data_IF_318246960828
#
_entry.id   IF_318246960828
#
_cell.length_a   1.000
_cell.length_b   1.000
_cell.length_c   1.000
_cell.angle_alpha   90.00
_cell.angle_beta   90.00
_cell.angle_gamma   90.00
#
_symmetry.space_group_name_H-M   'P 1'
#
loop_
_entity.id
_entity.type
_entity.pdbx_description
1 polymer ?
#
# COMPACT_ATOMS: atom_id res chain seq x y z
N UNK A 1 -3.70 -57.85 -8.63
CA UNK A 1 -4.04 -59.06 -7.88
C UNK A 1 -5.80 -58.56 -8.43
N UNK A 2 -6.34 -59.37 -8.81
CA UNK A 2 -7.77 -59.21 -8.93
C UNK A 2 -8.27 -58.90 -7.01
N UNK A 3 -9.49 -58.00 -6.72
CA UNK A 3 -10.18 -57.89 -5.50
C UNK A 3 -11.71 -58.38 -5.83
N UNK A 4 -12.29 -59.29 -5.70
CA UNK A 4 -13.55 -60.20 -5.51
C UNK A 4 -14.13 -59.97 -4.30
N UNK A 5 -15.46 -58.95 -4.86
CA UNK A 5 -16.00 -58.86 -3.88
C UNK A 5 -17.53 -59.58 -4.37
N UNK A 6 -17.89 -60.63 -3.62
CA UNK A 6 -19.28 -61.05 -3.39
C UNK A 6 -20.37 -60.56 -3.01
N UNK A 7 -21.66 -61.07 -3.61
CA UNK A 7 -22.83 -60.43 -3.39
C UNK A 7 -23.41 -60.44 -1.91
N UNK A 8 -24.03 -59.87 -1.28
CA UNK A 8 -24.87 -59.87 0.01
C UNK A 8 -26.36 -59.89 -0.43
N UNK A 9 -26.92 -60.80 0.89
CA UNK A 9 -28.03 -61.55 0.42
C UNK A 9 -29.52 -60.73 0.36
N UNK A 10 -30.38 -61.02 -0.43
CA UNK A 10 -31.76 -61.15 -0.69
C UNK A 10 -32.19 -60.46 0.98
N UNK A 11 -33.06 -59.34 0.24
CA UNK A 11 -33.90 -58.86 1.79
C UNK A 11 -35.03 -57.85 0.97
N UNK A 12 -36.28 -58.25 0.26
CA UNK A 12 -37.42 -57.44 0.60
C UNK A 12 -37.43 -56.69 -0.42
N UNK A 13 -38.33 -57.49 -1.23
CA UNK A 13 -38.90 -57.10 -3.19
C UNK A 13 -40.21 -56.53 -3.21
N UNK A 14 -40.47 -55.83 -1.60
CA UNK A 14 -41.88 -55.41 -1.82
C UNK A 14 -42.15 -54.35 -1.52
N UNK A 15 -41.60 -53.95 -0.24
CA UNK A 15 -41.49 -52.80 -0.24
C UNK A 15 -40.74 -51.31 -0.75
N UNK A 16 -39.97 -51.60 -1.68
CA UNK A 16 -39.08 -50.80 -2.20
C UNK A 16 -38.94 -50.24 -3.60
N UNK A 17 -40.27 -51.13 -4.17
CA UNK A 17 -41.27 -50.74 -5.21
C UNK A 17 -42.53 -49.60 -4.88
N UNK A 18 -42.89 -49.57 -3.77
CA UNK A 18 -44.03 -48.76 -3.77
C UNK A 18 -43.62 -47.19 -2.68
N UNK A 19 -41.97 -47.70 -2.49
CA UNK A 19 -41.00 -45.76 -1.99
C UNK A 19 -40.49 -45.21 -3.25
N UNK A 20 -40.09 -45.99 -4.29
CA UNK A 20 -39.21 -45.69 -5.51
C UNK A 20 -40.41 -44.80 -6.77
N UNK A 21 -41.76 -44.83 -6.12
CA UNK A 21 -43.01 -44.42 -6.80
C UNK A 21 -42.79 -42.92 -6.66
N UNK A 22 -42.22 -42.27 -5.49
CA UNK A 22 -42.46 -41.34 -5.21
C UNK A 22 -41.34 -39.97 -5.15
N UNK A 23 -40.21 -40.25 -5.71
CA UNK A 23 -39.38 -39.64 -6.10
C UNK A 23 -38.99 -38.81 -6.96
N UNK A 24 -39.65 -39.33 -8.32
CA UNK A 24 -39.92 -38.60 -9.32
C UNK A 24 -41.63 -37.73 -9.41
N UNK A 25 -41.36 -36.34 -10.26
CA UNK A 25 -42.34 -35.58 -10.88
C UNK A 25 -42.56 -35.69 -12.10
N UNK A 26 -43.74 -35.57 -12.54
CA UNK A 26 -44.42 -35.73 -14.28
C UNK A 26 -44.86 -34.17 -13.97
N UNK A 27 -44.42 -33.64 -15.15
CA UNK A 27 -44.48 -32.20 -15.42
C UNK A 27 -45.03 -31.75 -16.46
N UNK A 28 -46.34 -31.30 -17.05
CA UNK A 28 -46.43 -30.53 -18.26
C UNK A 28 -46.06 -29.22 -18.54
N UNK A 29 -45.28 -28.75 -19.70
CA UNK A 29 -44.85 -27.75 -19.64
C UNK A 29 -45.50 -26.75 -20.69
N UNK A 30 -45.94 -25.68 -20.19
CA UNK A 30 -46.58 -24.89 -21.24
C UNK A 30 -47.65 -25.89 -21.97
N UNK A 31 -48.60 -27.39 -21.64
CA UNK A 31 -49.38 -28.19 -22.73
C UNK A 31 -48.65 -28.49 -23.35
N UNK A 32 -47.04 -28.39 -23.84
CA UNK A 32 -46.73 -28.59 -24.96
C UNK A 32 -45.83 -30.11 -24.99
N UNK A 33 -44.63 -30.15 -23.93
CA UNK A 33 -43.89 -31.11 -23.25
C UNK A 33 -44.46 -31.96 -21.85
N UNK A 34 -44.27 -33.05 -22.28
CA UNK A 34 -44.71 -33.93 -20.90
C UNK A 34 -43.14 -34.35 -20.29
N UNK A 35 -42.56 -34.52 -19.12
CA UNK A 35 -41.27 -34.84 -18.53
C UNK A 35 -41.53 -35.22 -17.42
N UNK A 36 -40.27 -35.93 -17.25
CA UNK A 36 -40.58 -36.88 -16.00
C UNK A 36 -39.08 -36.30 -15.04
N UNK A 37 -39.03 -35.90 -13.94
CA UNK A 37 -37.70 -35.40 -13.18
C UNK A 37 -37.78 -35.74 -11.77
N UNK A 38 -36.50 -36.22 -11.36
CA UNK A 38 -35.99 -36.35 -9.79
C UNK A 38 -36.38 -34.75 -8.76
N UNK A 39 -36.80 -35.09 -7.63
CA UNK A 39 -37.55 -33.87 -6.81
C UNK A 39 -36.04 -32.94 -6.24
N UNK A 40 -35.53 -33.95 -6.00
CA UNK A 40 -33.96 -33.22 -6.02
C UNK A 40 -33.33 -32.55 -6.95
N UNK A 41 -33.83 -32.78 -8.31
CA UNK A 41 -32.80 -31.92 -9.10
C UNK A 41 -33.13 -30.26 -9.05
N UNK A 42 -34.61 -29.79 -8.50
CA UNK A 42 -34.99 -28.45 -7.95
C UNK A 42 -34.15 -27.99 -6.77
N UNK A 43 -33.50 -28.72 -5.69
CA UNK A 43 -32.78 -28.75 -5.34
C UNK A 43 -31.65 -28.70 -5.08
N UNK A 44 -30.86 -28.99 -6.19
CA UNK A 44 -29.42 -28.99 -6.59
C UNK A 44 -28.77 -27.35 -6.30
N UNK A 45 -29.62 -26.01 -6.60
CA UNK A 45 -29.19 -24.90 -6.55
C UNK A 45 -30.13 -24.21 -5.84
N UNK A 46 -29.95 -24.39 -4.15
CA UNK A 46 -30.25 -23.75 -2.82
C UNK A 46 -31.95 -23.62 -2.98
N UNK A 47 -32.19 -22.89 -2.30
CA UNK A 47 -33.55 -23.06 -1.32
C UNK A 47 -34.10 -21.85 -2.74
N UNK A 48 -35.37 -22.43 -3.46
CA UNK A 48 -36.02 -21.73 -4.53
C UNK A 48 -37.42 -22.31 -4.42
N UNK A 49 -38.45 -21.61 -4.94
CA UNK A 49 -39.63 -21.56 -4.96
C UNK A 49 -39.96 -23.13 -5.49
N UNK A 50 -38.84 -23.52 -6.22
CA UNK A 50 -39.50 -24.73 -7.13
C UNK A 50 -38.81 -26.06 -6.26
N UNK A 51 -37.53 -25.71 -5.46
CA UNK A 51 -37.29 -26.80 -4.27
C UNK A 51 -38.22 -26.84 -3.28
N UNK A 52 -38.82 -25.98 -2.90
CA UNK A 52 -39.83 -25.68 -1.95
C UNK A 52 -41.30 -26.34 -2.29
N UNK A 53 -41.63 -26.09 -3.28
CA UNK A 53 -42.52 -26.50 -4.02
C UNK A 53 -42.62 -28.34 -4.21
N UNK A 54 -41.44 -28.43 -4.74
CA UNK A 54 -41.17 -29.92 -5.20
C UNK A 54 -40.27 -30.88 -3.75
N UNK A 55 -40.12 -30.07 -2.81
CA UNK A 55 -39.58 -30.44 -0.96
C UNK A 55 -40.44 -32.43 -0.93
N UNK A 56 -41.97 -32.09 -1.47
CA UNK A 56 -42.68 -33.36 -0.51
C UNK A 56 -44.13 -32.56 0.47
N UNK A 57 -43.16 -31.35 0.75
CA UNK A 57 -43.94 -30.58 2.09
C UNK A 57 -45.72 -29.93 1.74
N UNK A 58 -45.37 -29.91 0.25
CA UNK A 58 -46.93 -29.26 -0.55
C UNK A 58 -47.78 -30.39 -1.36
N UNK A 59 -48.95 -30.44 -1.32
CA UNK A 59 -49.60 -31.03 -2.33
C UNK A 59 -49.80 -30.65 -3.51
N UNK A 60 -49.58 -31.27 -4.30
CA UNK A 60 -49.16 -31.09 -5.55
C UNK A 60 -50.31 -31.06 -6.55
N UNK A 61 -51.22 -30.02 -6.98
CA UNK A 61 -52.01 -30.10 -7.82
C UNK A 61 -51.82 -30.73 -8.71
N UNK A 62 -52.15 -32.01 -9.49
CA UNK A 62 -52.08 -32.71 -10.54
C UNK A 62 -52.99 -32.67 -11.63
N UNK A 63 -52.77 -32.64 -13.05
CA UNK A 63 -53.80 -33.35 -14.24
C UNK A 63 -54.81 -34.40 -13.93
N UNK A 64 -55.81 -35.10 -14.32
CA UNK A 64 -55.80 -35.98 -14.41
C UNK A 64 -55.36 -37.25 -14.90
N UNK A 65 -54.19 -37.00 -15.83
CA UNK A 65 -53.11 -37.69 -16.17
C UNK A 65 -51.58 -37.76 -14.85
N UNK A 66 -51.58 -37.31 -14.62
CA UNK A 66 -51.14 -37.29 -13.19
C UNK A 66 -49.90 -35.88 -12.95
N UNK A 67 -50.13 -35.14 -14.16
CA UNK A 67 -48.93 -33.94 -14.06
C UNK A 67 -48.80 -32.98 -13.60
N UNK A 68 -48.38 -31.83 -13.22
CA UNK A 68 -48.36 -30.99 -12.54
C UNK A 68 -47.66 -30.12 -13.52
N UNK A 69 -48.64 -29.24 -13.79
CA UNK A 69 -48.83 -27.80 -14.70
C UNK A 69 -47.61 -26.72 -14.78
N UNK A 70 -46.91 -26.60 -15.01
CA UNK A 70 -45.68 -25.20 -15.63
C UNK A 70 -46.35 -24.70 -16.19
N UNK A 71 -46.84 -22.94 -16.22
CA UNK A 71 -47.27 -22.02 -17.54
C UNK A 71 -46.12 -21.44 -18.07
N UNK A 72 -45.12 -22.05 -18.78
CA UNK A 72 -43.81 -21.87 -19.29
C UNK A 72 -43.34 -22.75 -20.70
N UNK A 73 -43.62 -21.82 -21.63
CA UNK A 73 -43.04 -22.60 -22.74
C UNK A 73 -42.01 -23.75 -22.54
N UNK A 74 -41.46 -24.72 -23.50
CA UNK A 74 -40.56 -25.84 -23.24
C UNK A 74 -39.22 -25.42 -23.60
N UNK A 75 -39.13 -23.76 -24.47
CA UNK A 75 -37.90 -22.91 -24.77
C UNK A 75 -37.74 -22.27 -23.69
N UNK A 76 -38.14 -22.07 -22.79
CA UNK A 76 -38.00 -21.76 -21.49
C UNK A 76 -37.52 -22.28 -20.32
N UNK A 77 -38.65 -23.44 -20.13
CA UNK A 77 -38.53 -23.90 -18.82
C UNK A 77 -37.74 -25.19 -19.26
N UNK A 78 -37.00 -25.85 -20.69
CA UNK A 78 -36.17 -27.03 -20.30
C UNK A 78 -34.83 -26.39 -20.37
N UNK A 79 -34.28 -25.17 -20.51
CA UNK A 79 -32.83 -24.70 -20.54
C UNK A 79 -32.63 -24.80 -19.38
N UNK A 80 -33.19 -24.28 -17.89
CA UNK A 80 -33.43 -24.47 -16.80
C UNK A 80 -33.23 -25.90 -16.11
N UNK A 81 -34.02 -26.67 -16.47
CA UNK A 81 -34.37 -28.17 -16.57
C UNK A 81 -32.65 -28.96 -16.63
N UNK A 82 -32.18 -28.54 -17.66
CA UNK A 82 -31.13 -29.05 -18.56
C UNK A 82 -29.71 -28.47 -17.66
N UNK A 83 -29.77 -27.33 -17.23
CA UNK A 83 -28.61 -26.43 -16.44
C UNK A 83 -28.72 -27.32 -15.36
N UNK A 84 -29.67 -27.38 -14.50
CA UNK A 84 -29.85 -27.88 -12.98
C UNK A 84 -29.62 -29.35 -13.26
N UNK A 85 -29.46 -30.44 -14.42
CA UNK A 85 -29.08 -31.74 -14.26
C UNK A 85 -27.38 -31.15 -14.55
N UNK A 86 -26.96 -30.51 -15.69
CA UNK A 86 -25.42 -30.23 -15.21
C UNK A 86 -24.78 -29.55 -14.04
N UNK A 87 -25.28 -28.93 -13.51
CA UNK A 87 -25.08 -28.68 -11.86
C UNK A 87 -25.00 -29.66 -11.09
N UNK A 88 -26.35 -30.56 -10.99
CA UNK A 88 -26.06 -31.86 -10.50
C UNK A 88 -24.99 -32.51 -10.61
N UNK A 89 -24.48 -32.99 -11.85
CA UNK A 89 -23.50 -33.82 -12.51
C UNK A 89 -22.16 -33.42 -12.69
N UNK A 90 -21.99 -31.80 -12.28
CA UNK A 90 -20.48 -31.22 -12.63
C UNK A 90 -20.05 -31.56 -10.78
N UNK A 91 -18.91 -32.26 -11.49
CA UNK A 91 -17.29 -32.56 -9.99
C UNK A 91 -17.21 -30.60 -9.41
N UNK A 92 -17.25 -30.75 -8.25
CA UNK A 92 -16.97 -29.41 -6.97
C UNK A 92 -16.23 -28.69 -7.42
N UNK A 93 -15.41 -28.54 -8.81
CA UNK A 93 -14.53 -27.26 -8.95
C UNK A 93 -14.58 -26.53 -9.74
N UNK A 94 -15.46 -27.30 -11.22
CA UNK A 94 -15.42 -26.97 -12.29
C UNK A 94 -16.41 -25.87 -12.66
N UNK A 95 -15.74 -24.65 -13.51
CA UNK A 95 -16.79 -23.11 -13.92
C UNK A 95 -18.00 -23.82 -14.47
N UNK A 96 -19.28 -23.84 -14.52
CA UNK A 96 -20.22 -24.43 -15.29
C UNK A 96 -20.28 -23.44 -16.47
N UNK A 97 -21.53 -23.99 -17.71
CA UNK A 97 -21.28 -23.43 -18.45
C UNK A 97 -22.80 -22.39 -17.97
N UNK A 98 -22.89 -21.47 -18.84
CA UNK A 98 -24.52 -20.67 -18.55
C UNK A 98 -25.52 -21.65 -19.60
N UNK A 99 -26.73 -20.97 -18.61
CA UNK A 99 -27.51 -21.16 -19.46
C UNK A 99 -27.46 -21.42 -21.37
N UNK A 100 -27.62 -21.94 -22.40
CA UNK A 100 -27.71 -21.92 -23.17
C UNK A 100 -29.46 -21.78 -23.79
N UNK A 101 -29.54 -20.45 -24.00
CA UNK A 101 -30.56 -19.97 -24.70
C UNK A 101 -30.83 -19.35 -25.75
N UNK A 102 -31.78 -18.91 -26.68
CA UNK A 102 -32.11 -18.25 -27.72
C UNK A 102 -32.15 -17.00 -27.42
N UNK A 103 -31.61 -15.47 -27.71
CA UNK A 103 -31.79 -14.23 -27.44
C UNK A 103 -33.16 -13.98 -26.77
N UNK A 104 -34.32 -14.45 -27.95
CA UNK A 104 -35.67 -14.36 -27.64
C UNK A 104 -36.47 -14.66 -26.62
N UNK A 105 -35.59 -15.81 -26.13
CA UNK A 105 -36.26 -16.17 -25.12
C UNK A 105 -35.60 -15.83 -23.31
N UNK A 106 -34.52 -15.24 -23.69
CA UNK A 106 -33.62 -14.69 -22.72
C UNK A 106 -34.43 -13.98 -21.60
N UNK A 107 -35.25 -13.14 -21.86
CA UNK A 107 -36.01 -12.14 -21.16
C UNK A 107 -36.99 -12.94 -20.04
N UNK A 108 -37.77 -13.96 -20.70
CA UNK A 108 -38.30 -14.67 -19.64
C UNK A 108 -37.67 -15.77 -19.41
N UNK A 109 -36.21 -16.20 -19.22
CA UNK A 109 -35.91 -17.15 -18.12
C UNK A 109 -35.49 -16.31 -17.38
N UNK A 110 -35.00 -15.15 -17.50
CA UNK A 110 -34.53 -14.07 -16.47
C UNK A 110 -35.75 -13.82 -15.29
N UNK A 111 -36.92 -13.50 -16.11
CA UNK A 111 -38.11 -13.14 -15.29
C UNK A 111 -38.59 -14.50 -14.47
N UNK A 112 -38.79 -15.48 -14.69
CA UNK A 112 -38.59 -16.65 -14.58
C UNK A 112 -38.36 -17.44 -13.02
N UNK A 113 -36.69 -17.13 -13.32
CA UNK A 113 -35.91 -17.54 -12.47
C UNK A 113 -35.60 -16.85 -11.19
N UNK A 114 -36.12 -15.45 -11.36
CA UNK A 114 -36.32 -13.80 -10.42
C UNK A 114 -37.57 -13.93 -9.65
N UNK A 115 -38.90 -14.72 -10.51
CA UNK A 115 -40.29 -14.81 -9.80
C UNK A 115 -40.14 -16.18 -9.47
N UNK A 116 -39.30 -17.11 -9.28
CA UNK A 116 -38.80 -18.34 -8.63
C UNK A 116 -37.47 -18.04 -7.50
N UNK A 117 -37.76 -16.93 -7.10
CA UNK A 117 -37.08 -16.70 -6.34
C UNK A 117 -35.58 -17.57 -6.23
N UNK A 118 -34.92 -17.53 -7.21
CA UNK A 118 -33.21 -17.89 -6.95
C UNK A 118 -32.49 -16.82 -6.74
N UNK A 119 -31.61 -17.24 -6.13
CA UNK A 119 -30.57 -16.08 -5.46
C UNK A 119 -29.48 -15.91 -6.26
N UNK A 120 -29.25 -15.01 -5.58
CA UNK A 120 -28.20 -14.00 -6.66
C UNK A 120 -26.74 -14.68 -7.52
N UNK A 121 -26.70 -15.62 -6.43
CA UNK A 121 -25.31 -16.35 -6.80
C UNK A 121 -26.00 -17.68 -7.77
N UNK A 122 -26.92 -18.38 -7.83
CA UNK A 122 -27.34 -18.79 -8.75
C UNK A 122 -28.05 -18.22 -9.99
N UNK A 123 -28.45 -16.73 -10.34
CA UNK A 123 -28.72 -16.66 -10.93
C UNK A 123 -27.36 -15.77 -11.91
N UNK A 124 -25.99 -16.03 -10.76
CA UNK A 124 -25.10 -15.61 -11.49
C UNK A 124 -24.52 -16.61 -12.18
N UNK A 125 -24.38 -17.86 -11.68
CA UNK A 125 -24.00 -19.13 -12.26
C UNK A 125 -24.65 -19.87 -13.27
N UNK A 126 -25.96 -19.28 -13.49
CA UNK A 126 -27.03 -19.12 -14.57
C UNK A 126 -26.45 -18.39 -16.49
N UNK A 127 -25.72 -17.55 -15.73
CA UNK A 127 -25.36 -16.43 -16.73
C UNK A 127 -26.05 -15.28 -16.67
N UNK A 128 -27.27 -15.28 -15.55
CA UNK A 128 -27.22 -13.60 -16.05
C UNK A 128 -26.48 -12.48 -15.59
N UNK A 129 -26.66 -11.55 -16.27
CA UNK A 129 -25.81 -10.41 -16.28
C UNK A 129 -26.40 -8.90 -14.97
N UNK A 130 -25.44 -8.45 -14.42
CA UNK A 130 -25.69 -7.32 -13.65
C UNK A 130 -26.55 -6.77 -14.35
N UNK A 131 -26.13 -6.07 -15.35
CA UNK A 131 -27.36 -5.09 -16.05
C UNK A 131 -28.64 -5.89 -16.03
N UNK A 132 -29.06 -7.17 -15.57
CA UNK A 132 -30.58 -7.71 -16.00
C UNK A 132 -30.94 -7.51 -14.70
N UNK A 133 -30.06 -8.16 -13.55
CA UNK A 133 -30.74 -8.41 -12.28
C UNK A 133 -30.80 -7.04 -11.95
N UNK A 134 -29.92 -5.45 -11.83
CA UNK A 134 -29.91 -4.46 -11.39
C UNK A 134 -31.46 -3.84 -11.88
N UNK A 135 -31.65 -4.52 -13.26
CA UNK A 135 -33.20 -3.85 -13.91
C UNK A 135 -34.54 -4.22 -13.16
N UNK A 136 -34.03 -5.57 -12.57
CA UNK A 136 -34.67 -6.15 -11.52
C UNK A 136 -34.92 -5.67 -9.86
N UNK A 137 -34.37 -4.57 -9.31
CA UNK A 137 -34.50 -4.08 -8.27
C UNK A 137 -33.09 -4.46 -7.27
N UNK A 138 -32.59 -5.41 -7.76
CA UNK A 138 -31.09 -6.10 -6.91
C UNK A 138 -30.32 -4.82 -6.66
N UNK A 139 -30.33 -4.85 -5.12
CA UNK A 139 -29.11 -3.97 -4.71
C UNK A 139 -27.89 -4.06 -4.87
N UNK A 140 -26.83 -3.45 -5.36
CA UNK A 140 -25.09 -3.54 -5.45
C UNK A 140 -24.52 -4.41 -4.54
N UNK A 141 -25.07 -3.97 -3.51
CA UNK A 141 -24.36 -4.77 -2.59
C UNK A 141 -24.60 -6.38 -2.28
N UNK A 142 -25.78 -6.62 -2.48
CA UNK A 142 -26.16 -8.17 -2.96
C UNK A 142 -25.72 -8.91 -4.26
N UNK A 143 -25.35 -7.96 -5.17
CA UNK A 143 -24.72 -7.88 -6.46
C UNK A 143 -23.37 -8.32 -6.08
N UNK A 144 -22.56 -7.79 -5.43
CA UNK A 144 -21.26 -8.05 -4.76
C UNK A 144 -20.79 -9.18 -4.45
N UNK A 145 -22.12 -9.39 -3.28
CA UNK A 145 -21.87 -10.50 -2.26
C UNK A 145 -21.81 -11.91 -3.20
N UNK A 146 -22.85 -11.74 -4.44
CA UNK A 146 -22.95 -12.76 -4.99
C UNK A 146 -22.15 -13.27 -6.05
N UNK A 147 -20.83 -12.05 -6.60
CA UNK A 147 -19.74 -12.33 -7.13
C UNK A 147 -19.95 -11.84 -8.53
N UNK A 148 -20.78 -11.14 -8.62
CA UNK A 148 -20.91 -9.78 -9.92
C UNK A 148 -19.31 -8.85 -9.95
N UNK A 149 -18.94 -9.22 -11.23
CA UNK A 149 -18.19 -8.15 -11.34
C UNK A 149 -18.20 -6.74 -11.43
N UNK A 150 -17.38 -6.39 -10.63
CA UNK A 150 -17.34 -4.49 -10.37
C UNK A 150 -17.41 -3.63 -11.78
N UNK A 151 -16.52 -4.04 -12.55
CA UNK A 151 -16.62 -4.26 -13.91
C UNK A 151 -17.96 -3.63 -14.42
N UNK A 152 -18.49 -4.92 -14.54
CA UNK A 152 -19.81 -5.44 -15.03
C UNK A 152 -21.07 -4.01 -14.35
N UNK A 153 -20.85 -4.33 -12.81
CA UNK A 153 -21.92 -3.29 -12.64
C UNK A 153 -21.96 -2.05 -12.74
N UNK A 154 -20.67 -1.28 -13.09
CA UNK A 154 -20.12 -0.07 -13.30
C UNK A 154 -20.62 0.20 -14.91
N UNK A 155 -21.19 -0.85 -15.47
CA UNK A 155 -21.31 -0.80 -17.08
C UNK A 155 -23.25 -0.70 -16.70
N UNK A 156 -23.07 -1.92 -15.98
CA UNK A 156 -25.04 -1.91 -15.54
C UNK A 156 -25.38 -0.46 -15.07
N UNK A 157 -24.28 0.61 -14.79
CA UNK A 157 -24.84 1.98 -14.26
C UNK A 157 -24.89 1.88 -12.80
N UNK A 158 -24.51 0.56 -12.23
CA UNK A 158 -23.96 1.42 -10.95
C UNK A 158 -23.09 2.78 -10.83
N UNK A 159 -23.03 3.36 -9.61
CA UNK A 159 -22.39 4.49 -9.19
C UNK A 159 -20.88 3.67 -8.46
N UNK A 160 -19.99 4.85 -8.29
CA UNK A 160 -18.68 4.42 -7.27
C UNK A 160 -18.74 4.65 -5.91
N UNK A 161 -20.41 5.12 -5.69
CA UNK A 161 -20.73 5.71 -3.75
C UNK A 161 -21.64 4.10 -4.11
N UNK A 162 -22.37 3.74 -4.92
CA UNK A 162 -23.09 2.71 -4.66
C UNK A 162 -22.16 1.33 -4.30
N UNK A 163 -21.18 1.33 -4.97
CA UNK A 163 -20.14 0.24 -4.57
C UNK A 163 -19.16 0.71 -3.19
N UNK A 164 -18.77 1.59 -2.89
CA UNK A 164 -18.41 1.67 -2.17
C UNK A 164 -19.23 1.19 -0.72
N UNK A 165 -20.52 1.62 -0.93
CA UNK A 165 -21.30 1.23 0.43
C UNK A 165 -21.63 -0.27 -0.11
N UNK A 166 -21.47 -1.06 -0.85
CA UNK A 166 -21.34 -2.36 -1.11
C UNK A 166 -19.77 -3.23 -0.48
N UNK A 167 -19.31 -1.94 0.00
CA UNK A 167 -17.83 -2.40 0.87
C UNK A 167 -17.17 -3.17 -0.44
N UNK A 168 -17.05 -2.50 -1.13
CA UNK A 168 -16.07 -2.76 -2.32
C UNK A 168 -14.54 -1.88 -2.44
N UNK A 169 -13.47 -2.47 -1.67
CA UNK A 169 -12.28 -1.95 -1.86
C UNK A 169 -11.91 -0.96 -3.20
N UNK A 170 -11.23 0.03 -2.76
CA UNK A 170 -10.45 1.03 -3.40
C UNK A 170 -9.30 0.16 -4.38
N UNK A 171 -8.83 -0.94 -4.11
CA UNK A 171 -7.90 -1.87 -4.62
C UNK A 171 -8.32 -2.17 -6.09
N UNK A 172 -9.57 -2.79 -5.80
CA UNK A 172 -10.25 -2.77 -7.19
C UNK A 172 -10.82 -1.96 -8.57
N UNK A 173 -10.54 -1.14 -7.70
CA UNK A 173 -11.36 0.20 -8.61
C UNK A 173 -9.88 1.33 -8.77
N UNK A 174 -8.41 0.64 -8.56
CA UNK A 174 -7.45 1.48 -8.78
C UNK A 174 -7.15 1.86 -10.28
N UNK A 175 -7.43 1.12 -11.32
CA UNK A 175 -8.00 1.22 -12.55
C UNK A 175 -8.96 2.93 -13.16
N UNK A 176 -9.73 2.97 -12.42
CA UNK A 176 -10.33 3.99 -12.53
C UNK A 176 -9.86 5.32 -12.16
N UNK A 177 -8.80 5.65 -11.62
CA UNK A 177 -8.29 6.95 -11.46
C UNK A 177 -8.40 7.51 -9.93
N UNK A 178 -7.70 7.81 -9.33
CA UNK A 178 -7.91 8.54 -8.08
C UNK A 178 -8.39 9.25 -7.96
N UNK A 179 -8.60 10.61 -8.62
CA UNK A 179 -10.08 11.64 -8.52
C UNK A 179 -11.56 11.21 -8.49
N UNK A 180 -11.98 9.79 -9.66
CA UNK A 180 -13.39 9.69 -9.23
C UNK A 180 -13.28 8.82 -8.22
N UNK A 181 -12.71 8.19 -7.87
CA UNK A 181 -12.38 7.63 -6.08
C UNK A 181 -12.75 9.01 -4.87
N UNK A 182 -12.04 9.62 -5.25
CA UNK A 182 -12.27 10.77 -4.42
C UNK A 182 -13.58 11.25 -4.11
N UNK A 183 -13.88 11.86 -5.76
CA UNK A 183 -15.46 12.05 -5.83
C UNK A 183 -16.40 11.14 -5.31
N UNK A 184 -16.21 9.93 -5.36
CA UNK A 184 -17.29 8.65 -4.53
C UNK A 184 -17.01 8.26 -3.03
N UNK A 185 -16.19 9.49 -2.88
CA UNK A 185 -15.96 9.26 -1.31
C UNK A 185 -15.08 8.30 -0.20
N UNK A 186 -13.98 7.87 -0.92
CA UNK A 186 -13.16 6.69 -0.81
C UNK A 186 -12.05 7.95 0.25
N UNK A 187 -12.08 7.31 1.48
CA UNK A 187 -11.58 7.81 2.62
C UNK A 187 -10.10 7.77 2.13
N UNK A 188 -9.10 8.67 2.93
CA UNK A 188 -7.83 8.81 2.60
C UNK A 188 -6.73 7.43 3.16
N UNK A 189 -7.88 7.20 4.35
CA UNK A 189 -7.29 5.89 4.56
C UNK A 189 -7.56 4.36 3.29
N UNK A 190 -8.49 4.31 3.30
CA UNK A 190 -8.83 3.19 2.12
C UNK A 190 -8.06 3.07 0.99
N UNK A 191 -7.64 4.81 0.24
CA UNK A 191 -7.02 4.87 -0.58
C UNK A 191 -5.50 4.56 -0.18
N UNK A 192 -4.98 4.56 0.87
CA UNK A 192 -3.64 4.22 0.91
C UNK A 192 -3.92 2.57 1.04
N UNK A 193 -4.86 1.90 1.85
CA UNK A 193 -5.05 0.45 1.25
C UNK A 193 -4.91 -0.35 0.26
N UNK A 194 -5.60 0.60 -1.03
CA UNK A 194 -5.17 0.46 -2.37
C UNK A 194 -4.18 0.75 -3.25
N UNK A 195 -2.99 1.09 -2.41
CA UNK A 195 -1.44 1.32 -2.17
C UNK A 195 -1.59 3.07 -3.59
N UNK A 196 -2.23 3.84 -3.03
CA UNK A 196 -1.99 5.21 -3.68
C UNK A 196 -0.93 6.01 -2.83
N UNK A 197 -0.35 6.94 -3.29
CA UNK A 197 0.83 7.32 -2.36
C UNK A 197 -0.12 8.70 -2.08
N UNK A 198 0.36 9.35 -0.76
CA UNK A 198 -0.04 10.48 -0.12
C UNK A 198 0.76 11.25 -0.79
N UNK A 199 1.64 11.53 -1.84
CA UNK A 199 1.50 12.72 -2.88
C UNK A 199 0.63 12.73 -3.44
N UNK A 200 -0.05 11.78 -4.43
CA UNK A 200 -1.11 12.05 -5.50
C UNK A 200 -2.60 12.44 -4.70
N UNK A 201 -2.44 12.19 -3.40
CA UNK A 201 -3.24 12.85 -2.23
C UNK A 201 -3.76 13.85 -2.21
N UNK A 202 -2.29 14.47 -2.02
CA UNK A 202 -2.12 16.24 -1.70
C UNK A 202 -2.44 16.38 -2.78
N UNK A 203 -1.99 16.15 -4.12
CA UNK A 203 -2.51 16.77 -5.78
C UNK A 203 -3.70 16.85 -5.90
N UNK A 204 -4.92 15.63 -5.22
CA UNK A 204 -6.09 15.99 -5.78
C UNK A 204 -6.78 16.99 -4.42
N UNK A 205 -6.22 17.80 -3.04
CA UNK A 205 -6.37 18.77 -2.49
C UNK A 205 -6.56 17.74 -0.94
N UNK A 206 -6.54 16.88 -1.12
CA UNK A 206 -6.73 16.47 0.41
C UNK A 206 -5.71 16.87 1.37
N UNK A 207 -6.05 16.87 2.55
CA UNK A 207 -5.09 17.92 3.30
C UNK A 207 -4.11 17.49 4.08
N UNK A 208 -2.86 17.54 4.56
CA UNK A 208 -2.30 16.77 5.23
C UNK A 208 -3.02 16.11 6.52
N UNK A 209 -3.39 16.71 7.07
CA UNK A 209 -4.25 16.68 8.27
C UNK A 209 -5.32 14.98 8.41
N UNK A 210 -5.76 14.88 6.58
CA UNK A 210 -6.45 13.70 6.53
C UNK A 210 -5.90 12.58 6.50
N UNK A 211 -4.63 12.83 5.50
CA UNK A 211 -3.45 11.96 5.39
C UNK A 211 -2.85 11.71 6.92
N UNK A 212 -3.13 11.83 8.02
CA UNK A 212 -2.01 11.88 9.26
C UNK A 212 -3.49 11.12 9.98
N UNK A 213 -4.61 11.04 9.97
CA UNK A 213 -6.01 10.29 10.18
C UNK A 213 -5.57 9.16 9.14
N UNK A 214 -5.53 9.27 8.05
CA UNK A 214 -5.54 8.01 7.30
C UNK A 214 -4.33 6.83 7.44
N UNK A 215 -3.61 7.45 8.28
CA UNK A 215 -2.10 6.73 9.12
C UNK A 215 -1.02 6.98 8.16
N UNK A 216 -1.07 7.64 7.46
CA UNK A 216 0.55 8.08 6.25
C UNK A 216 0.91 7.90 7.15
N UNK A 217 2.59 7.53 7.04
CA UNK A 217 3.82 7.92 7.58
C UNK A 217 4.58 9.06 7.03
N UNK A 218 5.06 10.06 7.60
CA UNK A 218 5.63 10.88 6.51
C UNK A 218 6.96 10.48 5.35
N UNK A 219 7.41 9.33 5.54
CA UNK A 219 7.85 8.69 4.53
C UNK A 219 7.24 8.90 3.25
N UNK A 220 5.96 8.10 3.53
CA UNK A 220 4.69 7.73 2.22
C UNK A 220 4.77 9.34 1.59
N UNK A 221 4.73 10.44 2.09
CA UNK A 221 4.70 11.71 1.78
C UNK A 221 5.53 12.09 0.97
N UNK A 222 7.07 11.80 1.08
CA UNK A 222 8.47 12.60 0.68
C UNK A 222 8.64 11.68 -0.79
N UNK A 223 7.55 11.15 -1.56
CA UNK A 223 8.00 10.84 -3.11
C UNK A 223 8.90 11.41 -3.74
N UNK A 224 9.23 10.62 -4.79
CA UNK A 224 10.21 11.16 -5.70
C UNK A 224 10.55 12.80 -6.17
N UNK A 225 10.74 13.47 -5.47
CA UNK A 225 10.65 14.81 -6.31
C UNK A 225 10.30 15.99 -5.25
N UNK A 226 9.03 15.86 -4.19
CA UNK A 226 8.47 16.44 -3.09
C UNK A 226 9.17 17.20 -2.60
N UNK A 227 10.43 18.26 -2.77
CA UNK A 227 10.83 19.18 -1.59
C UNK A 227 9.96 20.59 -1.58
N UNK A 228 8.55 19.67 -1.59
CA UNK A 228 8.36 21.55 -1.04
C UNK A 228 7.79 21.63 0.51
N UNK A 229 9.18 22.78 0.53
CA UNK A 229 8.69 23.99 1.68
C UNK A 229 7.21 23.99 1.92
N UNK A 230 6.22 24.20 1.91
CA UNK A 230 4.53 24.11 1.71
C UNK A 230 4.69 23.07 2.88
N UNK A 231 5.04 21.47 1.83
CA UNK A 231 4.35 20.30 3.04
C UNK A 231 5.15 19.95 4.13
N UNK A 232 6.39 20.18 4.14
CA UNK A 232 7.11 20.77 5.84
C UNK A 232 6.57 21.32 6.52
N UNK A 233 6.68 22.47 5.99
CA UNK A 233 5.87 23.38 7.00
C UNK A 233 4.11 23.23 7.72
N UNK A 234 3.60 22.60 6.93
CA UNK A 234 2.34 21.92 7.28
C UNK A 234 2.38 20.64 8.33
N UNK A 235 3.32 19.81 8.15
CA UNK A 235 4.15 18.84 8.95
C UNK A 235 4.27 19.30 10.07
N UNK A 236 5.02 20.28 10.17
CA UNK A 236 5.47 20.72 11.55
C UNK A 236 4.45 21.48 12.57
N UNK A 237 3.70 22.67 11.98
CA UNK A 237 1.97 22.56 12.69
C UNK A 237 1.29 21.37 12.67
N UNK A 238 1.53 20.56 12.33
CA UNK A 238 0.38 19.61 12.43
C UNK A 238 1.04 18.37 13.71
N UNK A 239 2.24 19.21 14.38
CA UNK A 239 2.72 18.33 15.27
C UNK A 239 3.77 17.51 15.40
N UNK A 240 4.25 17.23 13.61
CA UNK A 240 5.59 16.21 13.57
C UNK A 240 6.62 16.32 14.43
N UNK A 241 7.15 15.65 15.23
CA UNK A 241 8.29 16.18 16.08
C UNK A 241 9.68 15.87 14.66
N UNK A 242 10.33 16.79 14.53
CA UNK A 242 11.68 16.73 14.01
C UNK A 242 12.52 15.07 13.48
N UNK A 243 12.62 14.73 14.98
CA UNK A 243 12.73 13.22 14.71
C UNK A 243 11.82 12.17 14.14
N UNK A 244 10.86 12.38 13.78
CA UNK A 244 9.80 11.68 12.93
C UNK A 244 9.83 11.73 11.66
N UNK A 245 10.32 13.35 11.45
CA UNK A 245 10.86 13.55 9.97
C UNK A 245 11.88 13.05 9.35
N UNK A 246 12.72 13.03 9.78
CA UNK A 246 14.40 12.39 9.77
C UNK A 246 14.08 11.08 9.39
N UNK A 247 13.77 10.45 10.67
CA UNK A 247 13.05 9.08 10.35
C UNK A 247 12.23 8.74 9.02
N UNK A 248 11.90 9.80 8.77
CA UNK A 248 11.16 9.75 7.36
C UNK A 248 11.57 10.02 5.99
N UNK A 249 12.65 10.69 6.58
CA UNK A 249 14.19 10.92 5.57
C UNK A 249 14.46 12.31 5.19
N UNK A 250 13.82 13.21 5.79
CA UNK A 250 13.66 14.90 5.28
C UNK A 250 14.77 15.05 5.98
N UNK A 251 15.46 15.98 4.62
CA UNK A 251 16.95 16.59 5.20
C UNK A 251 16.84 17.81 5.92
N UNK A 252 18.17 18.30 6.69
CA UNK A 252 17.96 18.86 7.60
C UNK A 252 17.51 20.12 6.56
N UNK A 253 17.53 20.41 5.56
CA UNK A 253 17.75 21.48 4.80
C UNK A 253 16.07 21.48 4.53
N UNK A 254 14.88 20.77 4.52
CA UNK A 254 13.78 20.55 4.02
C UNK A 254 13.18 20.69 5.38
N UNK A 255 13.88 20.82 6.66
CA UNK A 255 13.19 20.60 8.06
C UNK A 255 13.36 22.79 8.10
N UNK A 256 15.05 23.20 7.87
CA UNK A 256 14.70 24.65 8.24
C UNK A 256 13.64 24.91 7.30
N UNK A 257 13.31 25.12 6.09
CA UNK A 257 12.28 25.67 5.40
C UNK A 257 11.44 25.30 5.91
N UNK A 258 10.36 24.33 6.59
CA UNK A 258 9.67 23.99 7.46
C UNK A 258 9.68 25.15 8.85
N UNK A 259 10.56 25.66 9.08
CA UNK A 259 10.70 26.50 10.19
C UNK A 259 11.07 25.84 11.37
N UNK A 260 11.31 25.21 11.45
CA UNK A 260 12.35 24.23 12.29
C UNK A 260 13.61 24.56 12.83
N UNK A 261 13.66 25.31 13.91
CA UNK A 261 14.83 25.26 14.45
C UNK A 261 16.06 24.85 14.88
N UNK A 262 17.50 24.92 14.62
CA UNK A 262 18.59 24.68 15.19
C UNK A 262 18.68 23.48 16.39
N UNK A 263 17.79 23.88 17.38
CA UNK A 263 18.14 22.84 18.60
C UNK A 263 16.95 22.09 18.52
N UNK A 264 15.93 21.71 17.32
CA UNK A 264 14.71 21.00 17.46
C UNK A 264 15.70 19.89 16.24
N UNK A 265 16.29 19.99 15.85
CA UNK A 265 17.16 19.50 14.26
C UNK A 265 18.35 18.67 15.56
N UNK A 266 18.79 19.43 16.47
CA UNK A 266 19.72 18.64 16.91
C UNK A 266 19.07 17.43 17.87
N UNK A 267 18.36 18.01 18.86
CA UNK A 267 17.09 16.88 19.25
C UNK A 267 16.78 15.91 18.32
N UNK A 268 16.63 16.02 17.22
CA UNK A 268 16.27 15.36 16.31
C UNK A 268 17.52 13.98 15.62
N UNK A 269 18.61 15.04 16.43
CA UNK A 269 20.39 13.74 16.12
C UNK A 269 20.91 14.27 14.70
N UNK A 270 20.62 15.66 14.18
CA UNK A 270 21.35 15.90 12.92
C UNK A 270 22.42 16.77 13.05
N UNK A 271 23.41 16.19 12.32
CA UNK A 271 25.02 16.77 12.59
C UNK A 271 24.78 18.21 12.19
N UNK A 272 26.12 18.70 13.29
CA UNK A 272 26.45 20.32 12.88
C UNK A 272 27.19 20.30 11.35
N UNK A 273 27.38 19.24 10.30
CA UNK A 273 27.34 19.10 8.97
C UNK A 273 26.25 19.70 8.22
N UNK A 274 25.48 18.50 8.44
CA UNK A 274 24.17 18.81 8.19
C UNK A 274 23.59 19.77 8.33
N UNK A 275 23.69 20.07 9.69
CA UNK A 275 22.96 21.80 9.74
C UNK A 275 23.71 23.05 9.22
N UNK A 276 24.87 22.74 8.63
CA UNK A 276 25.84 23.74 8.74
C UNK A 276 25.22 23.67 6.31
N UNK A 277 24.90 22.73 6.14
CA UNK A 277 24.49 22.11 4.58
C UNK A 277 23.27 22.69 4.40
N UNK A 278 22.25 23.02 5.86
CA UNK A 278 21.12 23.68 5.45
C UNK A 278 21.08 25.23 5.90
N UNK A 279 22.16 25.76 5.88
CA UNK A 279 22.18 26.78 6.07
C UNK A 279 22.29 27.69 7.46
N UNK A 280 22.89 26.94 8.61
CA UNK A 280 22.54 27.33 9.65
C UNK A 280 24.29 28.22 9.86
N UNK A 281 24.25 29.25 10.78
CA UNK A 281 25.51 29.93 11.39
C UNK A 281 26.08 29.20 12.88
N UNK A 282 27.27 29.04 12.85
CA UNK A 282 27.82 28.54 14.02
C UNK A 282 27.47 29.10 15.10
N UNK A 283 26.81 30.54 15.14
CA UNK A 283 25.84 31.39 16.42
C UNK A 283 24.66 30.74 16.40
N UNK A 284 23.79 30.40 15.38
CA UNK A 284 22.51 29.45 16.06
C UNK A 284 22.74 28.23 16.21
N UNK A 285 24.20 27.69 15.93
CA UNK A 285 24.53 26.52 16.36
C UNK A 285 25.14 26.27 17.66
N UNK A 286 25.62 27.25 18.42
CA UNK A 286 26.28 27.39 19.62
C UNK A 286 25.01 27.33 20.58
N UNK A 287 23.91 28.45 19.87
CA UNK A 287 22.52 28.35 20.77
C UNK A 287 21.86 26.92 20.60
N UNK A 288 21.74 26.61 19.87
CA UNK A 288 21.51 24.82 19.60
C UNK A 288 22.47 23.85 20.65
N UNK A 289 23.55 24.42 21.19
CA UNK A 289 24.38 23.75 22.40
C UNK A 289 25.41 22.71 21.72
N UNK A 290 25.73 23.21 20.26
CA UNK A 290 26.55 22.49 20.29
C UNK A 290 28.17 22.90 20.20
N UNK A 291 29.15 22.00 20.02
CA UNK A 291 30.38 22.26 21.12
C UNK A 291 30.99 23.04 20.25
N UNK A 292 32.70 24.06 20.79
CA UNK A 292 33.16 24.31 19.69
C UNK A 292 33.77 23.02 18.54
N UNK A 293 34.48 21.78 19.48
CA UNK A 293 35.03 20.62 18.66
C UNK A 293 33.80 20.38 17.91
N UNK A 294 32.63 19.97 17.75
CA UNK A 294 31.34 19.66 17.10
C UNK A 294 31.14 20.66 15.75
N UNK A 295 31.39 21.88 16.08
CA UNK A 295 31.27 22.79 14.72
C UNK A 295 33.07 22.56 13.76
N UNK A 296 33.89 22.83 14.73
CA UNK A 296 35.15 22.06 13.91
C UNK A 296 35.67 21.16 12.89
N UNK A 297 35.04 19.90 13.77
CA UNK A 297 34.38 18.68 13.13
C UNK A 297 33.31 18.70 11.59
N UNK A 298 32.57 19.83 11.82
CA UNK A 298 31.40 20.76 10.55
C UNK A 298 32.66 21.48 9.63
N UNK A 299 33.74 21.74 9.86
CA UNK A 299 34.47 22.60 8.89
C UNK A 299 34.27 23.96 9.19
N UNK A 300 33.46 24.39 10.35
CA UNK A 300 33.45 25.84 10.29
C UNK A 300 34.80 26.82 10.47
N UNK A 301 35.04 28.21 10.47
CA UNK A 301 36.25 28.27 10.17
C UNK A 301 36.59 29.62 11.60
N UNK A 302 37.94 29.59 12.07
CA UNK A 302 38.14 30.02 13.46
C UNK A 302 37.16 31.42 13.47
N UNK A 303 37.66 32.38 12.47
CA UNK A 303 36.79 33.30 12.40
C UNK A 303 34.91 33.17 12.55
N UNK A 304 34.48 31.94 12.38
CA UNK A 304 32.91 32.11 12.35
C UNK A 304 32.46 31.65 13.94
N UNK A 305 33.69 30.49 14.27
CA UNK A 305 33.20 30.24 15.83
C UNK A 305 33.64 31.40 16.97
N UNK A 306 34.79 32.12 16.81
CA UNK A 306 34.95 33.53 17.30
C UNK A 306 33.52 34.22 17.21
N UNK A 307 33.14 34.43 15.88
CA UNK A 307 32.07 35.15 16.23
C UNK A 307 30.85 35.10 16.23
N UNK A 308 30.77 33.40 16.77
CA UNK A 308 29.67 32.68 17.14
C UNK A 308 29.72 32.99 18.98
N UNK A 309 30.91 33.67 19.42
CA UNK A 309 31.09 33.95 20.88
C UNK A 309 31.62 32.66 21.67
N UNK A 310 32.56 31.71 21.02
CA UNK A 310 33.35 30.78 21.70
C UNK A 310 34.76 31.37 21.80
N UNK A 311 34.74 31.53 23.47
CA UNK A 311 35.89 31.92 23.82
C UNK A 311 37.15 31.50 23.64
N UNK A 312 38.38 31.98 23.27
CA UNK A 312 40.16 31.77 22.85
C UNK A 312 40.26 30.59 23.47
N UNK A 313 39.52 30.59 24.78
CA UNK A 313 39.81 28.96 26.19
C UNK A 313 38.86 28.17 25.13
N UNK A 314 37.70 27.84 24.74
CA UNK A 314 37.27 26.87 24.45
C UNK A 314 37.59 26.18 23.32
N UNK A 315 38.12 27.33 22.14
CA UNK A 315 39.13 26.66 21.13
C UNK A 315 40.58 26.46 21.46
N UNK A 316 40.61 25.67 22.36
CA UNK A 316 41.56 24.21 22.77
C UNK A 316 41.71 23.80 21.56
N UNK A 317 42.46 24.30 20.30
CA UNK A 317 43.30 23.30 19.77
C UNK A 317 44.50 22.74 20.69
N UNK A 318 44.90 23.16 22.00
CA UNK A 318 45.05 22.16 22.69
C UNK A 318 44.23 21.18 23.06
N UNK A 319 45.20 19.48 22.67
CA UNK A 319 46.64 19.68 22.44
C UNK A 319 46.27 18.10 21.52
N UNK A 320 47.54 17.79 20.90
CA UNK A 320 47.75 16.50 20.21
C UNK A 320 47.28 16.19 18.65
N UNK A 321 46.16 17.18 17.88
CA UNK A 321 45.61 16.17 17.09
C UNK A 321 45.77 16.81 15.62
N UNK A 322 46.78 18.55 15.38
CA UNK A 322 47.26 18.63 13.93
C UNK A 322 48.83 18.84 13.85
N UNK A 323 49.27 19.37 14.47
CA UNK A 323 50.50 20.18 14.40
C UNK A 323 52.18 19.30 14.00
N UNK A 324 51.82 17.97 14.69
CA UNK A 324 52.69 16.43 13.71
C UNK A 324 52.37 16.20 12.26
N UNK A 325 50.94 16.55 12.28
CA UNK A 325 50.48 15.58 11.30
C UNK A 325 50.40 16.53 9.95
N UNK A 326 50.33 17.96 10.27
CA UNK A 326 50.81 18.63 8.86
C UNK A 326 52.02 18.20 7.87
N UNK A 327 53.19 17.82 8.29
CA UNK A 327 54.04 17.13 7.63
C UNK A 327 53.58 15.99 6.63
N UNK A 328 53.02 15.34 7.85
CA UNK A 328 52.34 13.80 6.98
C UNK A 328 51.49 14.36 5.86
N UNK A 329 50.71 15.21 6.34
CA UNK A 329 49.69 15.73 4.97
C UNK A 329 50.08 16.66 4.13
N UNK A 330 51.38 17.01 3.28
CA UNK A 330 52.12 18.07 2.58
C UNK A 330 51.78 19.35 2.92
N UNK A 331 51.56 19.90 4.14
CA UNK A 331 51.24 21.19 4.24
C UNK A 331 53.04 21.52 4.21
N UNK A 332 53.40 22.53 3.50
CA UNK A 332 54.37 23.40 3.79
C UNK A 332 54.67 24.75 5.03
N UNK A 333 55.43 25.34 4.87
CA UNK A 333 55.57 26.06 6.20
C UNK A 333 54.97 27.97 5.61
N UNK A 334 55.17 28.29 4.44
CA UNK A 334 54.67 29.27 3.82
C UNK A 334 53.22 29.36 3.83
N UNK A 335 52.37 28.33 3.82
CA UNK A 335 51.31 27.96 3.80
C UNK A 335 50.27 27.85 5.33
N UNK A 336 51.36 28.28 6.43
CA UNK A 336 50.69 27.91 7.71
C UNK A 336 50.57 29.84 8.48
N UNK A 337 49.48 30.28 8.43
CA UNK A 337 49.23 31.68 8.82
C UNK A 337 49.98 31.54 10.10
N UNK A 338 51.42 32.68 10.10
CA UNK A 338 51.73 33.41 11.34
C UNK A 338 52.24 32.21 12.56
N UNK A 339 52.60 31.18 12.19
CA UNK A 339 53.16 30.31 13.09
C UNK A 339 54.60 30.56 13.68
N UNK A 340 54.81 30.27 14.71
CA UNK A 340 55.56 30.94 15.80
C UNK A 340 56.59 29.62 15.26
N UNK A 341 58.15 29.95 15.69
CA UNK A 341 59.63 28.76 14.85
C UNK A 341 59.18 27.59 16.36
N UNK A 342 58.46 27.71 17.41
CA UNK A 342 58.30 27.06 18.37
C UNK A 342 56.94 25.96 18.17
N UNK A 343 55.85 26.45 17.53
CA UNK A 343 55.05 25.88 17.12
C UNK A 343 55.34 24.90 15.72
N UNK A 344 56.30 25.53 14.52
CA UNK A 344 56.88 24.49 13.95
C UNK A 344 57.84 23.48 13.96
N UNK A 345 58.57 23.57 15.07
CA UNK A 345 59.48 22.37 15.86
C UNK A 345 58.13 21.88 16.68
N UNK A 346 57.60 21.81 17.00
CA UNK A 346 56.53 20.49 17.91
C UNK A 346 55.74 20.02 16.73
N UNK A 347 55.65 20.81 15.48
CA UNK A 347 55.18 20.11 14.55
C UNK A 347 55.59 19.11 13.52
N UNK A 348 57.27 19.05 13.70
CA UNK A 348 58.40 18.16 13.72
C UNK A 348 58.84 18.25 12.34
N UNK A 349 58.88 19.33 12.15
CA UNK A 349 59.83 20.07 10.71
C UNK A 349 61.65 20.22 11.49
N UNK A 350 62.39 20.04 10.33
CA UNK A 350 63.42 20.03 10.96
C UNK A 350 64.63 21.86 10.49
N UNK A 351 65.64 22.04 11.22
CA UNK A 351 66.07 23.45 11.20
C UNK A 351 66.77 23.45 9.64
N UNK A 352 66.56 22.20 9.15
CA UNK A 352 66.84 22.27 7.52
C UNK A 352 65.94 22.93 6.47
N UNK A 353 64.75 21.85 6.93
CA UNK A 353 63.28 22.48 6.59
C UNK A 353 62.79 23.92 6.43
N UNK A 354 62.85 24.36 7.87
CA UNK A 354 63.04 25.71 7.92
C UNK A 354 63.96 26.65 7.65
N UNK A 355 64.61 26.43 7.27
CA UNK A 355 66.00 27.18 6.34
C UNK A 355 65.54 27.42 5.19
N UNK A 356 65.04 26.51 4.40
CA UNK A 356 64.92 26.31 3.12
C UNK A 356 63.91 26.93 2.31
N UNK A 357 63.29 27.29 3.74
CA UNK A 357 61.86 27.86 3.48
C UNK A 357 61.84 29.31 3.89
N UNK A 358 63.40 30.07 4.34
CA UNK A 358 63.50 31.43 4.44
C UNK A 358 63.50 31.95 5.96
N UNK A 359 63.42 30.91 7.08
CA UNK A 359 63.87 31.08 8.60
C UNK A 359 65.48 31.72 8.80
N UNK A 360 65.30 32.37 9.42
CA UNK A 360 67.19 32.85 9.72
C UNK A 360 67.80 32.10 10.85
N UNK A 361 68.89 32.04 11.01
CA UNK A 361 69.82 31.52 11.70
C UNK A 361 69.31 31.47 12.83
N UNK A 362 69.29 32.98 13.54
CA UNK A 362 68.94 33.45 14.58
C UNK A 362 67.40 33.40 15.22
N UNK A 363 66.21 33.62 14.48
CA UNK A 363 65.30 33.08 14.64
C UNK A 363 65.28 31.21 15.12
N UNK A 364 65.72 30.51 14.27
CA UNK A 364 66.06 29.29 14.59
C UNK A 364 66.75 28.69 15.74
N UNK A 365 67.90 29.89 15.99
CA UNK A 365 68.72 29.77 17.65
C UNK A 365 67.79 29.46 18.73
N UNK A 366 66.98 30.43 19.14
CA UNK A 366 66.17 30.59 20.42
C UNK A 366 65.60 29.39 20.27
N UNK A 367 65.14 27.84 19.77
CA UNK A 367 64.50 26.98 19.77
C UNK A 367 65.00 26.02 18.91
N UNK A 368 65.74 26.18 18.42
CA UNK A 368 66.69 24.64 18.13
C UNK A 368 68.27 24.79 18.28
N UNK A 369 68.90 23.88 19.31
CA UNK A 369 69.77 24.07 19.80
C UNK A 369 71.34 24.59 18.67
N UNK A 370 72.50 25.09 19.07
CA UNK A 370 72.93 25.58 17.81
C UNK A 370 73.85 24.57 17.24
N UNK A 371 74.03 23.65 17.69
CA UNK A 371 74.08 22.26 16.77
C UNK A 371 73.16 21.83 15.71
N UNK A 372 71.98 21.61 15.96
CA UNK A 372 71.58 21.32 15.30
C UNK A 372 71.28 22.47 14.18
N UNK A 373 71.12 23.99 14.44
CA UNK A 373 71.68 25.61 13.43
C UNK A 373 72.44 24.91 12.32
N UNK A 374 73.45 24.43 13.34
CA UNK A 374 75.03 24.73 12.48
C UNK A 374 75.02 23.33 10.98
N UNK A 375 74.33 22.44 11.87
CA UNK A 375 74.18 21.46 11.00
C UNK A 375 73.15 21.79 9.70
N UNK A 376 72.27 22.85 9.63
CA UNK A 376 71.53 22.95 8.53
C UNK A 376 71.85 24.29 7.72
N UNK A 377 73.12 24.87 8.22
CA UNK A 377 73.81 25.58 7.02
C UNK A 377 74.96 24.91 6.84
N UNK A 378 75.20 23.80 7.05
CA UNK A 378 76.55 22.86 7.03
C UNK A 378 76.21 22.32 5.47
N UNK A 379 74.94 21.73 5.29
CA UNK A 379 74.06 21.10 4.07
C UNK A 379 73.78 22.42 3.57
#
# INVERSE_FOLDING_TARGET
>A
MAEVCRPARSGNSGSDLAQAATQTVRINIGGEKLIEVHRELFSVVGDNKLSALFSGRWELHLDDRGYFFVDYSPEVFMPLIEWLRLVRDSPSQQSLPFIDIDTRHRLALVRMMVAMSFELHALRSAGVFAAEVISYGFGVDSCVDAGYCVDELLEAGATLESLRHAGVEAQRLKHLGLSKLREAGYTARELKHAGFDGLSLLRQGVTVADLIQAEFAPTDLRGRGVQSATLVYELGFLGFSATELRVAGFSASDLTVGGFTATQLRAAGFSAMELKAAGFSAAELREAGFTAEQLAHARFFRQQLEAAGFERIMINFSDTYQLRSFKTRGFLPDNLPAATVSELRIAGFSATELRQQGFDALQLLSEFGMMAVFLAWLH
#
